data_IF_379191667324
#
_entry.id   IF_379191667324
#
_cell.length_a   1.000
_cell.length_b   1.000
_cell.length_c   1.000
_cell.angle_alpha   90.00
_cell.angle_beta   90.00
_cell.angle_gamma   90.00
#
_symmetry.space_group_name_H-M   'P 1'
#
loop_
_entity.id
_entity.type
_entity.pdbx_description
1 polymer ?
#
# COMPACT_ATOMS: atom_id res chain seq x y z
N UNK A 1 -29.32 -35.52 -104.73
CA UNK A 1 -29.67 -35.99 -103.45
C UNK A 1 -28.69 -36.91 -102.85
N UNK A 2 -28.37 -36.49 -101.80
CA UNK A 2 -27.18 -37.19 -100.58
C UNK A 2 -25.51 -38.15 -101.13
N UNK A 3 -25.16 -36.74 -101.13
CA UNK A 3 -23.66 -37.89 -101.07
C UNK A 3 -22.65 -36.18 -100.39
N UNK A 4 -22.81 -35.96 -99.52
CA UNK A 4 -22.00 -34.85 -98.59
C UNK A 4 -22.46 -35.33 -97.15
N UNK A 5 -23.24 -35.50 -96.50
CA UNK A 5 -23.30 -35.85 -95.10
C UNK A 5 -22.06 -37.13 -94.83
N UNK A 6 -21.43 -37.75 -95.40
CA UNK A 6 -20.61 -38.67 -94.99
C UNK A 6 -19.51 -38.14 -94.40
N UNK A 7 -18.34 -37.17 -94.86
CA UNK A 7 -18.00 -36.64 -94.38
C UNK A 7 -18.01 -35.66 -93.15
N UNK A 8 -18.50 -34.66 -93.54
CA UNK A 8 -19.57 -33.91 -92.46
C UNK A 8 -19.51 -34.77 -90.93
N UNK A 9 -20.30 -35.75 -90.68
CA UNK A 9 -20.53 -36.81 -90.28
C UNK A 9 -19.90 -37.39 -89.64
N UNK A 10 -18.27 -37.53 -90.31
CA UNK A 10 -17.05 -38.23 -89.78
C UNK A 10 -16.52 -37.33 -88.78
N UNK A 11 -16.52 -36.16 -89.55
CA UNK A 11 -15.46 -34.33 -88.94
C UNK A 11 -16.32 -34.37 -87.39
N UNK A 12 -17.71 -34.46 -87.58
CA UNK A 12 -18.21 -34.32 -86.37
C UNK A 12 -18.26 -35.79 -85.47
N UNK A 13 -17.97 -36.55 -85.48
CA UNK A 13 -17.60 -37.46 -85.05
C UNK A 13 -16.45 -37.20 -83.88
N UNK A 14 -15.67 -37.38 -85.35
CA UNK A 14 -13.72 -36.91 -84.54
C UNK A 14 -13.86 -35.79 -83.26
N UNK A 15 -14.88 -34.36 -83.68
CA UNK A 15 -14.84 -33.47 -82.60
C UNK A 15 -15.59 -33.97 -81.39
N UNK A 16 -16.74 -34.30 -81.39
CA UNK A 16 -17.53 -35.04 -80.23
C UNK A 16 -16.46 -36.26 -79.56
N UNK A 17 -15.62 -37.03 -80.16
CA UNK A 17 -14.72 -37.81 -79.45
C UNK A 17 -13.90 -36.85 -78.53
N UNK A 18 -13.63 -36.01 -79.31
CA UNK A 18 -12.30 -35.15 -78.85
C UNK A 18 -12.66 -34.15 -77.45
N UNK A 19 -13.94 -33.90 -77.65
CA UNK A 19 -14.78 -33.39 -76.79
C UNK A 19 -15.02 -34.11 -75.39
N UNK A 20 -15.23 -35.44 -75.77
CA UNK A 20 -15.84 -36.15 -74.54
C UNK A 20 -14.21 -36.74 -74.20
N UNK A 21 -13.03 -37.10 -74.59
CA UNK A 21 -11.89 -37.26 -74.13
C UNK A 21 -11.32 -35.80 -73.10
N UNK A 22 -11.56 -34.63 -73.78
CA UNK A 22 -10.89 -33.36 -72.77
C UNK A 22 -12.13 -32.94 -71.83
N UNK A 23 -13.58 -33.62 -71.54
CA UNK A 23 -14.92 -33.98 -70.69
C UNK A 23 -14.46 -34.80 -70.10
N UNK A 24 -13.84 -36.20 -70.12
CA UNK A 24 -12.93 -37.00 -68.93
C UNK A 24 -11.72 -37.02 -68.33
N UNK A 25 -10.65 -36.10 -68.98
CA UNK A 25 -9.56 -35.26 -68.68
C UNK A 25 -10.16 -34.58 -67.77
N UNK A 26 -10.72 -33.73 -68.05
CA UNK A 26 -11.57 -32.57 -67.06
C UNK A 26 -12.09 -32.95 -65.84
N UNK A 27 -12.58 -34.31 -66.05
CA UNK A 27 -13.73 -35.04 -64.86
C UNK A 27 -12.57 -35.53 -63.79
N UNK A 28 -11.66 -36.35 -64.22
CA UNK A 28 -10.28 -36.84 -63.47
C UNK A 28 -9.43 -36.11 -62.84
N UNK A 29 -9.38 -34.81 -63.65
CA UNK A 29 -8.31 -33.31 -62.69
C UNK A 29 -9.40 -33.06 -61.77
N UNK A 30 -10.85 -32.60 -61.92
CA UNK A 30 -11.88 -32.09 -60.79
C UNK A 30 -12.03 -33.70 -59.71
N UNK A 31 -11.52 -34.88 -60.32
CA UNK A 31 -11.84 -36.16 -58.72
C UNK A 31 -10.72 -35.74 -58.02
N UNK A 32 -9.44 -35.80 -58.83
CA UNK A 32 -7.84 -35.61 -58.16
C UNK A 32 -8.13 -34.03 -57.40
N UNK A 33 -8.67 -32.96 -57.66
CA UNK A 33 -8.83 -31.68 -56.79
C UNK A 33 -9.49 -32.20 -55.89
N UNK A 34 -10.85 -32.61 -56.07
CA UNK A 34 -11.78 -32.78 -55.07
C UNK A 34 -11.20 -34.10 -53.59
N UNK A 35 -10.48 -34.52 -53.81
CA UNK A 35 -9.65 -36.16 -53.12
C UNK A 35 -8.34 -35.15 -52.45
N UNK A 36 -7.95 -34.02 -53.18
CA UNK A 36 -6.74 -33.44 -52.41
C UNK A 36 -7.37 -32.41 -51.62
N UNK A 37 -9.10 -31.46 -51.55
CA UNK A 37 -9.37 -31.00 -50.70
C UNK A 37 -10.33 -31.68 -49.96
N UNK A 38 -10.43 -32.57 -49.75
CA UNK A 38 -10.75 -34.26 -48.71
C UNK A 38 -9.74 -34.21 -47.97
N UNK A 39 -8.67 -34.44 -48.11
CA UNK A 39 -7.73 -34.70 -47.44
C UNK A 39 -7.02 -33.05 -46.31
N UNK A 40 -6.92 -31.85 -47.43
CA UNK A 40 -6.77 -30.88 -46.79
C UNK A 40 -7.91 -30.74 -45.62
N UNK A 41 -8.90 -30.96 -45.71
CA UNK A 41 -10.23 -30.68 -44.91
C UNK A 41 -10.10 -31.45 -43.43
N UNK A 42 -9.75 -32.95 -43.67
CA UNK A 42 -9.15 -33.88 -42.78
C UNK A 42 -8.00 -33.39 -41.64
N UNK A 43 -7.05 -32.81 -42.37
CA UNK A 43 -6.15 -31.94 -41.97
C UNK A 43 -6.41 -31.30 -41.06
N UNK A 44 -7.46 -29.86 -41.50
CA UNK A 44 -7.62 -28.94 -40.65
C UNK A 44 -8.55 -29.46 -39.83
N UNK A 45 -9.80 -30.53 -39.69
CA UNK A 45 -10.75 -30.57 -38.76
C UNK A 45 -9.37 -31.14 -37.57
N UNK A 46 -8.24 -31.91 -37.88
CA UNK A 46 -7.84 -32.44 -36.65
C UNK A 46 -7.06 -31.48 -36.06
N UNK A 47 -6.35 -30.46 -36.35
CA UNK A 47 -5.79 -29.34 -36.17
C UNK A 47 -6.77 -28.62 -35.32
N UNK A 48 -7.84 -28.23 -35.85
CA UNK A 48 -8.72 -27.74 -35.22
C UNK A 48 -9.28 -28.46 -33.49
N UNK A 49 -8.94 -29.87 -33.81
CA UNK A 49 -9.87 -30.69 -32.53
C UNK A 49 -8.43 -30.33 -31.77
N UNK A 50 -7.41 -30.46 -32.30
CA UNK A 50 -6.01 -29.74 -31.30
C UNK A 50 -6.00 -28.58 -30.69
N UNK A 51 -6.58 -27.69 -31.37
CA UNK A 51 -6.44 -26.11 -30.93
C UNK A 51 -7.58 -26.21 -29.62
N UNK A 52 -8.51 -26.71 -30.17
CA UNK A 52 -9.65 -26.81 -29.09
C UNK A 52 -9.15 -27.39 -27.49
N UNK A 53 -8.58 -28.70 -27.54
CA UNK A 53 -7.80 -29.20 -26.75
C UNK A 53 -7.01 -28.02 -26.14
N UNK A 54 -6.13 -27.33 -26.86
CA UNK A 54 -5.32 -26.84 -26.34
C UNK A 54 -6.03 -25.93 -25.78
N UNK A 55 -6.92 -24.91 -26.15
CA UNK A 55 -7.36 -23.98 -25.54
C UNK A 55 -7.99 -24.71 -23.87
N UNK A 56 -8.73 -25.48 -23.91
CA UNK A 56 -9.01 -26.12 -22.82
C UNK A 56 -8.09 -25.87 -22.00
N UNK A 57 -7.11 -26.44 -21.73
CA UNK A 57 -5.89 -27.16 -21.19
C UNK A 57 -5.36 -25.67 -20.08
N UNK A 58 -5.40 -24.35 -21.39
CA UNK A 58 -4.89 -23.27 -21.06
C UNK A 58 -5.73 -21.86 -20.18
N UNK A 59 -6.80 -22.87 -20.05
CA UNK A 59 -8.24 -22.27 -19.82
C UNK A 59 -8.31 -22.76 -18.24
N UNK A 60 -7.91 -23.99 -18.60
CA UNK A 60 -8.11 -24.40 -16.85
C UNK A 60 -6.83 -23.91 -15.82
N UNK A 61 -5.75 -24.04 -16.61
CA UNK A 61 -4.40 -23.14 -15.88
C UNK A 61 -4.79 -22.24 -15.80
N UNK A 62 -4.96 -21.11 -16.52
CA UNK A 62 -5.56 -19.38 -16.01
C UNK A 62 -6.36 -19.64 -14.81
N UNK A 63 -7.68 -20.43 -15.16
CA UNK A 63 -7.69 -20.71 -13.50
C UNK A 63 -7.82 -21.20 -12.45
N UNK A 64 -6.80 -22.11 -12.52
CA UNK A 64 -5.97 -22.34 -11.45
C UNK A 64 -5.03 -21.30 -11.14
N UNK A 65 -4.46 -20.36 -11.86
CA UNK A 65 -3.44 -18.91 -11.80
C UNK A 65 -4.21 -18.13 -10.82
N UNK A 66 -5.41 -17.44 -11.15
CA UNK A 66 -6.70 -16.95 -11.04
C UNK A 66 -6.89 -17.15 -9.60
N UNK A 67 -7.41 -18.10 -8.89
CA UNK A 67 -7.63 -18.62 -8.08
C UNK A 67 -6.80 -18.52 -7.06
N UNK A 68 -5.47 -18.87 -7.65
CA UNK A 68 -3.88 -19.02 -6.58
C UNK A 68 -3.86 -17.32 -6.38
N UNK A 69 -3.98 -17.08 -7.20
CA UNK A 69 -3.43 -15.16 -7.04
C UNK A 69 -5.00 -14.82 -5.95
N UNK A 70 -5.93 -14.94 -5.68
CA UNK A 70 -6.57 -14.60 -5.43
C UNK A 70 -6.89 -15.24 -3.75
N UNK A 71 -6.03 -16.10 -3.24
CA UNK A 71 -5.68 -16.89 -2.54
C UNK A 71 -4.12 -16.19 -1.95
N UNK A 72 -3.62 -15.54 -2.60
CA UNK A 72 -2.27 -15.06 -2.35
C UNK A 72 -2.19 -13.96 -2.15
N UNK A 73 -3.35 -12.87 -2.59
CA UNK A 73 -3.91 -11.43 -2.17
C UNK A 73 -4.61 -11.55 -1.17
N UNK A 74 -5.42 -12.51 -0.54
CA UNK A 74 -5.97 -12.78 0.86
C UNK A 74 -4.91 -12.52 1.66
N UNK A 75 -3.94 -13.60 1.15
CA UNK A 75 -2.83 -13.75 2.24
C UNK A 75 -1.63 -12.60 2.98
N UNK A 76 -1.06 -11.84 1.86
CA UNK A 76 -0.89 -10.51 1.39
C UNK A 76 -1.54 -9.38 2.49
N UNK A 77 -2.77 -9.44 1.86
CA UNK A 77 -3.46 -7.98 2.81
C UNK A 77 -3.64 -8.73 4.50
N UNK A 78 -4.39 -9.87 4.62
CA UNK A 78 -3.92 -10.39 6.11
C UNK A 78 -2.26 -10.40 6.86
N UNK A 79 -1.48 -10.77 6.28
CA UNK A 79 -0.06 -10.40 6.55
C UNK A 79 -0.18 -8.84 6.73
N UNK A 80 -0.47 -7.97 6.05
CA UNK A 80 -0.14 -6.55 6.44
C UNK A 80 -0.79 -6.00 7.24
N UNK A 81 -1.98 -6.63 7.27
CA UNK A 81 -2.79 -6.17 8.64
C UNK A 81 -2.15 -6.27 9.95
N UNK A 82 -1.35 -7.83 9.79
CA UNK A 82 -1.06 -8.17 10.80
C UNK A 82 1.03 -7.52 11.26
N UNK A 83 1.45 -6.58 10.41
CA UNK A 83 2.02 -6.30 10.50
C UNK A 83 1.87 -4.55 10.70
N UNK A 84 1.40 -4.49 10.36
CA UNK A 84 0.42 -2.68 10.50
C UNK A 84 0.77 -2.90 12.40
N UNK A 85 -0.53 -3.90 12.66
CA UNK A 85 -0.94 -4.47 14.04
C UNK A 85 0.09 -4.12 15.21
N UNK A 86 1.22 -5.00 14.54
CA UNK A 86 2.43 -5.62 15.58
C UNK A 86 3.10 -4.05 15.01
N UNK A 87 3.40 -3.49 14.20
CA UNK A 87 4.30 -2.33 14.39
C UNK A 87 4.04 -1.39 15.29
N UNK A 88 2.28 -0.58 15.41
CA UNK A 88 2.16 0.02 16.29
C UNK A 88 1.86 -0.51 17.77
N UNK A 89 1.95 -1.86 18.34
CA UNK A 89 2.04 -2.58 19.93
C UNK A 89 3.49 -2.40 19.79
N UNK A 90 4.46 -2.53 19.23
CA UNK A 90 5.93 -2.07 19.45
C UNK A 90 5.85 -0.59 19.56
N UNK A 91 5.57 0.33 18.82
CA UNK A 91 5.31 1.41 18.78
C UNK A 91 4.91 2.34 20.36
N UNK A 92 3.99 1.57 20.87
CA UNK A 92 3.26 1.92 22.08
C UNK A 92 3.83 1.59 23.34
N UNK A 93 4.40 0.08 23.04
CA UNK A 93 5.26 -0.63 24.13
C UNK A 93 6.72 0.30 24.57
N UNK A 94 7.09 0.84 22.96
CA UNK A 94 8.54 1.18 23.33
C UNK A 94 8.27 2.69 23.51
N UNK A 95 7.14 3.49 23.42
CA UNK A 95 6.68 4.82 23.92
C UNK A 95 6.15 5.09 25.03
N UNK A 96 5.74 3.53 26.03
CA UNK A 96 5.74 3.64 27.51
C UNK A 96 6.88 3.28 28.39
N UNK A 97 7.43 2.66 27.66
CA UNK A 97 9.14 2.52 28.38
C UNK A 97 10.06 3.68 28.50
N UNK A 98 9.88 4.55 27.38
CA UNK A 98 10.55 5.89 27.16
C UNK A 98 9.17 7.22 28.08
N UNK A 99 8.36 6.83 28.62
CA UNK A 99 7.63 7.81 29.04
C UNK A 99 8.84 8.99 30.27
N UNK A 100 8.93 8.08 30.93
CA UNK A 100 10.08 8.66 32.35
C UNK A 100 11.45 9.36 31.59
N UNK A 101 11.68 8.97 30.39
CA UNK A 101 13.33 9.54 29.95
C UNK A 101 13.17 10.76 29.46
N UNK A 102 14.12 11.43 29.39
CA UNK A 102 14.59 13.01 28.98
C UNK A 102 15.49 12.74 28.32
N UNK A 103 16.13 13.89 27.06
CA UNK A 103 17.11 13.64 26.48
C UNK A 103 17.35 15.12 26.32
N UNK A 104 18.57 15.48 26.68
CA UNK A 104 19.21 16.30 26.28
C UNK A 104 20.65 16.71 25.49
N UNK A 105 20.28 17.89 25.20
CA UNK A 105 21.77 18.19 23.37
C UNK A 105 21.76 19.51 24.32
N UNK A 106 23.46 19.39 23.89
CA UNK A 106 24.43 20.69 23.74
C UNK A 106 25.24 20.70 25.23
N UNK A 107 25.36 19.78 25.51
CA UNK A 107 26.66 19.42 26.65
C UNK A 107 27.50 18.76 25.71
N UNK A 108 29.04 19.11 25.58
CA UNK A 108 29.79 19.06 25.37
C UNK A 108 30.47 17.51 25.39
N UNK A 109 31.18 16.60 24.81
CA UNK A 109 31.63 15.25 25.44
C UNK A 109 32.26 15.45 26.13
N UNK A 110 31.98 14.49 27.46
CA UNK A 110 33.30 14.32 28.37
C UNK A 110 33.31 15.22 29.83
N UNK A 111 31.86 16.27 29.67
CA UNK A 111 31.56 17.30 30.96
C UNK A 111 30.72 16.64 32.30
N UNK A 112 30.68 15.31 32.03
CA UNK A 112 30.43 14.50 33.21
C UNK A 112 31.63 13.70 34.10
N UNK A 113 32.42 13.30 33.26
CA UNK A 113 33.64 12.79 33.32
C UNK A 113 33.26 10.89 34.05
N UNK A 114 33.59 11.18 35.29
CA UNK A 114 33.14 9.61 35.56
C UNK A 114 31.79 9.42 36.30
N UNK A 115 31.24 10.57 36.67
CA UNK A 115 29.82 10.45 37.38
C UNK A 115 28.76 11.06 36.68
N UNK A 116 27.97 10.50 36.00
CA UNK A 116 27.23 11.13 34.75
C UNK A 116 25.66 11.40 35.61
N UNK A 117 25.27 10.17 36.85
CA UNK A 117 24.28 10.57 37.22
C UNK A 117 24.51 11.98 38.54
N UNK A 118 25.37 11.91 38.91
CA UNK A 118 25.99 13.11 39.93
C UNK A 118 25.88 14.62 39.08
N UNK A 119 26.29 14.29 38.08
CA UNK A 119 26.49 15.38 36.61
C UNK A 119 25.15 16.00 36.39
N UNK A 120 24.26 15.16 35.90
CA UNK A 120 22.68 15.63 35.65
C UNK A 120 21.81 16.02 36.61
N UNK A 121 21.67 15.06 38.22
CA UNK A 121 21.14 15.46 38.96
C UNK A 121 21.76 17.43 39.39
N UNK A 122 23.07 17.06 39.41
CA UNK A 122 23.55 18.55 39.98
C UNK A 122 23.56 19.91 38.95
N UNK A 123 23.39 19.36 37.70
CA UNK A 123 23.11 19.97 36.32
C UNK A 123 21.89 20.39 36.60
N UNK A 124 20.73 19.62 36.60
CA UNK A 124 19.18 20.12 36.90
C UNK A 124 19.03 21.36 37.84
N UNK A 125 19.72 20.55 39.30
CA UNK A 125 19.11 21.34 40.63
C UNK A 125 19.90 23.05 40.51
N UNK A 126 21.09 23.26 39.47
CA UNK A 126 21.74 24.51 39.64
C UNK A 126 21.04 25.62 38.35
N UNK A 127 20.58 24.57 37.18
CA UNK A 127 20.65 25.26 36.06
C UNK A 127 18.34 25.08 35.90
N UNK A 128 17.90 24.83 36.79
CA UNK A 128 16.57 24.94 36.32
C UNK A 128 16.34 25.52 37.73
N UNK A 129 15.39 26.60 37.84
CA UNK A 129 14.60 26.98 38.83
C UNK A 129 13.46 26.47 39.63
N UNK A 130 13.82 25.06 39.91
CA UNK A 130 12.93 24.04 40.74
C UNK A 130 12.51 23.92 42.13
N UNK A 131 11.55 23.86 43.06
CA UNK A 131 11.79 24.32 44.53
C UNK A 131 12.56 23.08 44.90
N UNK A 132 12.95 23.50 46.23
CA UNK A 132 14.04 22.72 47.07
C UNK A 132 13.52 21.67 47.15
N UNK A 133 12.06 21.55 47.73
CA UNK A 133 11.54 20.17 47.76
C UNK A 133 11.71 19.11 47.29
N UNK A 134 11.65 19.51 45.98
CA UNK A 134 11.81 18.06 44.63
C UNK A 134 13.13 17.37 44.52
N UNK A 135 12.67 16.30 45.18
CA UNK A 135 13.94 15.26 45.50
C UNK A 135 13.67 14.34 43.66
N UNK A 136 14.80 14.80 43.05
CA UNK A 136 15.20 14.46 41.56
C UNK A 136 16.20 13.15 42.06
N UNK A 137 15.46 12.24 41.56
CA UNK A 137 16.07 10.82 41.77
C UNK A 137 15.84 10.04 40.51
N UNK A 138 17.33 9.98 39.80
CA UNK A 138 17.46 9.12 38.17
C UNK A 138 17.73 8.02 38.74
N UNK A 139 17.30 6.79 37.54
CA UNK A 139 17.25 5.68 37.83
C UNK A 139 18.65 4.97 36.92
N UNK A 140 18.64 5.73 35.70
CA UNK A 140 19.85 5.84 34.27
C UNK A 140 19.79 6.78 33.90
N UNK A 141 21.38 7.17 33.34
CA UNK A 141 22.24 7.98 32.63
C UNK A 141 22.93 7.57 31.20
N UNK A 142 22.81 7.64 30.22
CA UNK A 142 23.82 7.49 29.27
C UNK A 142 23.79 8.32 28.12
N UNK A 143 25.20 8.35 27.54
CA UNK A 143 24.92 8.97 25.83
C UNK A 143 24.12 8.30 24.86
N UNK A 144 23.57 8.79 23.69
CA UNK A 144 22.91 8.57 22.93
C UNK A 144 24.30 6.92 22.48
N UNK A 145 23.67 5.68 21.77
CA UNK A 145 24.76 5.23 21.17
C UNK A 145 25.08 5.39 19.90
N UNK A 146 24.91 6.66 19.49
CA UNK A 146 25.68 6.78 18.10
C UNK A 146 27.36 7.09 18.44
N UNK A 147 27.51 7.13 17.12
CA UNK A 147 29.27 7.43 17.18
C UNK A 147 30.08 8.78 17.71
N UNK A 148 30.93 8.73 18.45
CA UNK A 148 31.53 9.71 19.08
C UNK A 148 32.19 10.43 18.01
N UNK A 149 31.41 11.90 18.07
CA UNK A 149 31.74 12.80 16.91
C UNK A 149 33.31 12.70 16.88
N UNK A 150 33.99 12.87 15.76
CA UNK A 150 35.22 13.45 15.65
C UNK A 150 35.80 14.26 15.51
N UNK A 151 35.34 15.67 15.23
CA UNK A 151 35.73 16.73 15.13
C UNK A 151 34.57 17.46 16.04
N UNK A 152 35.27 18.26 17.35
CA UNK A 152 34.48 19.50 17.71
C UNK A 152 33.56 20.76 17.09
N UNK A 153 33.41 20.55 15.71
CA UNK A 153 32.47 21.08 15.40
C UNK A 153 31.35 20.18 15.31
N UNK A 154 30.98 19.29 15.12
CA UNK A 154 29.74 18.08 15.03
C UNK A 154 29.53 18.53 16.66
N UNK A 155 27.86 18.58 16.54
CA UNK A 155 27.04 18.43 17.35
C UNK A 155 27.44 17.56 18.33
N UNK A 156 27.05 17.19 19.80
CA UNK A 156 27.52 16.21 21.09
C UNK A 156 27.00 15.30 21.13
N UNK A 157 26.82 14.24 21.61
CA UNK A 157 25.54 13.37 21.35
C UNK A 157 24.72 13.51 22.96
N UNK A 158 23.28 13.52 22.09
CA UNK A 158 22.34 13.86 23.12
C UNK A 158 22.54 12.74 24.25
N UNK A 159 22.31 13.25 25.65
CA UNK A 159 22.20 12.83 27.00
C UNK A 159 21.07 11.92 27.16
N UNK A 160 20.58 11.13 27.47
CA UNK A 160 19.18 9.95 27.86
C UNK A 160 19.56 9.53 29.38
N UNK A 161 18.80 10.49 30.32
CA UNK A 161 18.53 9.53 31.49
C UNK A 161 16.69 9.37 31.10
N UNK A 162 16.31 8.28 32.71
CA UNK A 162 15.63 8.23 33.21
C UNK A 162 14.91 8.54 34.58
N UNK A 163 13.99 9.38 35.16
CA UNK A 163 13.56 9.62 36.57
C UNK A 163 13.08 8.39 36.79
N UNK A 164 13.22 8.22 38.35
CA UNK A 164 12.43 7.58 38.82
C UNK A 164 10.45 7.43 39.11
N UNK A 165 10.22 8.94 39.23
CA UNK A 165 9.09 9.24 38.92
C UNK A 165 8.59 10.45 37.64
N UNK A 166 7.78 9.89 36.83
CA UNK A 166 6.68 10.27 36.29
C UNK A 166 6.65 11.73 36.19
N UNK A 167 5.78 12.09 37.51
CA UNK A 167 5.31 13.50 38.06
C UNK A 167 6.56 14.52 38.59
N UNK A 168 7.87 13.97 38.93
CA UNK A 168 8.88 15.25 38.48
C UNK A 168 9.42 15.33 37.74
N UNK A 169 9.42 14.48 36.92
CA UNK A 169 9.79 14.39 35.26
C UNK A 169 8.96 15.29 34.45
N UNK A 170 7.89 15.75 34.49
CA UNK A 170 7.21 16.82 33.72
C UNK A 170 7.41 17.45 34.66
N UNK A 171 7.54 18.09 36.00
CA UNK A 171 7.70 19.17 36.91
C UNK A 171 8.93 19.97 36.07
N UNK A 172 9.97 19.02 35.86
CA UNK A 172 11.40 19.32 35.26
C UNK A 172 11.34 19.81 33.91
N UNK A 173 10.56 18.77 32.83
CA UNK A 173 10.65 19.43 31.82
C UNK A 173 10.00 20.10 31.40
N UNK A 174 8.78 20.42 31.74
CA UNK A 174 7.83 21.88 32.02
C UNK A 174 8.84 23.37 32.19
N UNK A 175 9.49 22.94 33.73
CA UNK A 175 10.26 23.83 33.89
C UNK A 175 11.67 24.28 32.98
N UNK A 176 12.50 23.43 32.00
CA UNK A 176 13.21 23.54 31.48
C UNK A 176 12.65 24.37 29.85
N UNK A 177 11.64 24.23 29.67
CA UNK A 177 11.00 24.70 28.55
C UNK A 177 10.27 26.03 28.81
N UNK A 178 10.27 26.51 30.11
CA UNK A 178 9.91 28.19 30.29
C UNK A 178 11.09 29.30 30.10
N UNK A 179 12.30 28.21 30.38
CA UNK A 179 13.35 29.46 30.70
C UNK A 179 14.44 28.66 29.65
N UNK A 180 15.40 29.34 28.94
CA UNK A 180 16.35 29.05 28.52
C UNK A 180 17.95 29.04 29.08
N UNK A 181 17.78 27.44 29.55
CA UNK A 181 19.38 26.88 30.25
C UNK A 181 20.20 26.77 29.16
N UNK A 182 21.54 27.41 29.75
CA UNK A 182 23.17 27.29 29.00
C UNK A 182 23.83 26.71 29.85
N UNK A 183 24.94 25.94 29.32
CA UNK A 183 25.79 25.17 29.91
C UNK A 183 27.37 25.70 29.20
N UNK A 184 28.33 26.01 30.04
CA UNK A 184 29.73 26.73 29.25
C UNK A 184 29.13 27.20 28.00
N UNK A 185 28.38 28.31 28.19
CA UNK A 185 28.08 29.26 26.82
C UNK A 185 27.35 28.70 25.97
N UNK A 186 26.88 26.95 25.90
CA UNK A 186 26.28 26.55 24.79
C UNK A 186 24.92 26.81 25.71
N UNK A 187 23.53 26.64 24.35
CA UNK A 187 22.31 26.65 25.06
C UNK A 187 21.84 25.21 25.03
N UNK A 188 21.56 24.57 25.74
CA UNK A 188 20.96 23.40 26.02
C UNK A 188 19.46 22.92 25.98
N UNK A 189 18.98 21.93 25.17
CA UNK A 189 17.61 21.79 24.71
C UNK A 189 17.16 20.47 25.89
N UNK A 190 16.12 20.08 26.54
CA UNK A 190 15.32 19.52 27.27
C UNK A 190 14.36 19.04 25.94
N UNK A 191 14.54 17.91 25.68
CA UNK A 191 12.99 17.14 24.60
C UNK A 191 12.73 15.83 25.51
N UNK A 192 11.52 15.57 25.62
CA UNK A 192 11.01 14.04 25.35
C UNK A 192 11.46 13.33 24.54
N UNK A 193 11.98 12.07 25.39
CA UNK A 193 12.65 10.61 24.38
C UNK A 193 11.47 10.00 23.47
N UNK A 194 10.94 10.88 22.36
CA UNK A 194 9.96 9.69 21.73
C UNK A 194 10.70 9.11 20.98
N UNK A 195 9.89 7.60 20.46
CA UNK A 195 10.14 6.92 19.38
C UNK A 195 10.35 7.44 18.12
N UNK A 196 10.85 6.88 16.94
CA UNK A 196 11.24 7.23 16.05
C UNK A 196 10.07 7.07 15.20
N UNK A 197 9.42 6.57 15.37
CA UNK A 197 8.02 6.94 14.28
C UNK A 197 7.35 8.43 15.20
N UNK A 198 6.94 8.46 16.22
CA UNK A 198 6.56 9.79 16.83
C UNK A 198 7.04 10.99 16.65
N UNK A 199 8.62 11.00 16.64
CA UNK A 199 9.20 12.11 16.44
C UNK A 199 8.91 12.42 14.83
N UNK A 200 8.90 11.52 13.81
CA UNK A 200 8.61 11.34 12.27
C UNK A 200 7.15 12.53 12.38
N UNK A 201 6.03 11.76 12.95
CA UNK A 201 4.95 11.99 12.72
C UNK A 201 4.71 13.54 13.65
N UNK A 202 5.29 13.80 14.78
CA UNK A 202 5.91 15.18 15.09
C UNK A 202 6.82 16.68 14.45
N UNK A 203 7.26 16.07 13.43
CA UNK A 203 8.37 16.87 12.46
C UNK A 203 7.26 17.29 11.73
N UNK A 204 6.27 16.44 10.95
CA UNK A 204 5.08 16.71 10.11
C UNK A 204 4.01 17.72 10.62
N UNK A 205 3.77 17.33 11.92
CA UNK A 205 2.88 18.14 12.23
C UNK A 205 3.64 19.77 13.10
N UNK A 206 4.64 19.49 12.84
CA UNK A 206 5.54 21.03 13.20
C UNK A 206 5.30 22.20 11.99
N UNK A 207 5.86 20.97 11.25
CA UNK A 207 6.22 21.93 9.33
C UNK A 207 4.70 22.39 9.43
N UNK A 208 3.35 21.82 9.55
CA UNK A 208 2.11 22.64 9.18
C UNK A 208 1.90 23.49 10.49
N UNK A 209 2.12 23.29 11.67
CA UNK A 209 2.36 24.00 13.15
C UNK A 209 2.93 25.59 12.59
N UNK A 210 3.91 25.69 11.61
CA UNK A 210 4.62 26.31 11.43
C UNK A 210 4.32 27.56 10.11
N UNK A 211 3.30 26.53 9.05
CA UNK A 211 2.50 27.54 8.27
C UNK A 211 1.40 28.12 8.73
N UNK A 212 1.03 27.28 9.85
CA UNK A 212 -0.40 27.51 10.68
C UNK A 212 -0.11 29.18 11.25
N UNK A 213 1.16 29.14 12.22
CA UNK A 213 1.52 30.10 12.75
C UNK A 213 1.77 31.62 11.83
N UNK A 214 2.06 31.37 10.46
CA UNK A 214 2.63 32.12 9.49
C UNK A 214 1.05 32.96 8.83
N UNK A 215 -0.20 32.09 9.19
CA UNK A 215 -1.53 32.44 9.01
C UNK A 215 -2.24 32.76 9.94
N UNK A 216 -1.43 33.46 11.11
CA UNK A 216 -2.07 34.02 12.56
C UNK A 216 -2.72 32.45 13.23
N UNK A 217 -2.83 31.79 13.26
CA UNK A 217 -3.68 30.45 13.48
C UNK A 217 -2.55 30.18 14.63
N UNK A 218 -3.04 30.15 16.31
CA UNK A 218 -2.15 29.19 17.22
C UNK A 218 -2.87 27.79 16.86
N UNK A 219 -1.35 27.03 17.05
CA UNK A 219 -1.41 25.89 17.20
C UNK A 219 -0.87 25.09 18.14
N UNK A 220 -0.95 23.98 18.20
CA UNK A 220 0.15 23.03 19.35
C UNK A 220 -0.09 21.47 19.10
N UNK A 221 1.49 20.79 19.76
CA UNK A 221 1.22 19.27 19.00
C UNK A 221 1.24 18.77 20.37
N UNK A 222 0.22 17.59 21.27
CA UNK A 222 0.24 17.11 21.84
C UNK A 222 0.76 15.96 21.82
N UNK A 223 0.49 15.01 22.27
CA UNK A 223 1.31 13.70 22.68
C UNK A 223 0.21 12.84 21.72
N UNK A 224 0.44 11.83 20.84
CA UNK A 224 1.90 11.46 20.57
C UNK A 224 2.13 12.51 19.48
N UNK A 225 1.23 12.66 18.48
CA UNK A 225 1.44 13.47 17.28
C UNK A 225 0.54 14.16 16.75
N UNK A 226 -0.64 14.90 17.79
CA UNK A 226 -1.78 15.44 17.39
C UNK A 226 -1.67 16.65 16.91
N UNK A 227 -2.67 17.30 16.75
CA UNK A 227 -2.52 18.84 15.66
C UNK A 227 -4.15 19.16 16.63
N UNK A 228 -3.38 20.22 17.42
CA UNK A 228 -4.49 21.27 18.11
C UNK A 228 -4.20 22.61 17.61
N UNK A 229 -5.45 22.83 17.05
CA UNK A 229 -5.93 23.96 16.42
C UNK A 229 -7.00 25.06 17.24
N UNK A 230 -6.21 26.25 17.76
CA UNK A 230 -7.02 27.39 18.06
C UNK A 230 -7.74 28.48 17.02
N UNK A 231 -8.95 27.99 16.56
CA UNK A 231 -9.85 29.00 16.11
C UNK A 231 -10.84 29.58 17.20
N UNK A 232 -11.55 30.73 16.37
CA UNK A 232 -12.24 31.46 16.52
C UNK A 232 -13.70 30.41 17.03
N UNK A 233 -13.92 29.69 16.62
CA UNK A 233 -14.88 28.52 16.61
C UNK A 233 -14.75 27.81 17.74
N UNK A 234 -13.82 27.97 18.30
CA UNK A 234 -13.62 26.63 19.03
C UNK A 234 -12.01 25.88 19.00
N UNK A 235 -11.70 24.90 19.67
CA UNK A 235 -10.28 24.13 19.82
C UNK A 235 -10.55 22.99 19.08
N UNK A 236 -9.97 22.74 17.65
CA UNK A 236 -10.17 21.45 17.11
C UNK A 236 -8.88 20.58 17.10
N UNK A 237 -8.70 19.39 17.76
CA UNK A 237 -8.08 18.58 17.99
C UNK A 237 -7.91 17.36 16.80
N UNK A 238 -6.89 17.20 16.25
CA UNK A 238 -7.01 16.01 15.28
C UNK A 238 -5.65 14.75 15.68
N UNK A 239 -6.49 13.79 15.28
CA UNK A 239 -5.89 12.34 15.99
C UNK A 239 -4.69 12.31 14.35
N UNK A 240 -4.68 12.55 13.53
CA UNK A 240 -4.15 12.34 12.38
C UNK A 240 -3.82 13.64 11.64
N UNK A 241 -2.11 14.40 10.91
CA UNK A 241 -2.50 15.16 9.71
C UNK A 241 -3.71 15.12 8.36
N UNK A 242 -4.11 13.63 8.35
CA UNK A 242 -4.74 13.27 7.29
C UNK A 242 -6.23 13.88 7.38
N UNK A 243 -6.51 13.24 8.81
CA UNK A 243 -7.93 13.91 9.57
C UNK A 243 -8.19 15.24 9.19
N UNK A 244 -6.62 16.21 9.42
CA UNK A 244 -6.58 17.76 9.46
C UNK A 244 -6.39 18.03 8.04
N UNK A 245 -6.63 17.09 7.04
CA UNK A 245 -5.99 17.41 5.63
C UNK A 245 -7.52 18.33 4.72
N UNK A 246 -8.34 17.90 5.43
CA UNK A 246 -9.85 19.21 4.81
C UNK A 246 -9.60 20.23 5.00
N UNK A 247 -9.55 20.70 6.43
CA UNK A 247 -9.40 21.92 6.76
C UNK A 247 -8.07 22.50 6.62
N UNK A 248 -7.16 22.06 6.85
CA UNK A 248 -5.79 22.32 6.10
C UNK A 248 -6.01 22.83 4.49
N UNK A 249 -6.75 22.02 4.09
CA UNK A 249 -6.81 22.19 2.24
C UNK A 249 -7.09 23.57 2.23
N UNK A 250 -8.83 23.97 3.00
CA UNK A 250 -9.24 25.48 2.97
C UNK A 250 -8.32 26.24 3.69
N UNK A 251 -7.37 26.33 4.81
CA UNK A 251 -6.38 27.21 4.57
C UNK A 251 -5.05 27.12 3.58
N UNK A 252 -5.27 26.43 2.44
CA UNK A 252 -4.39 26.44 1.65
C UNK A 252 -2.89 26.03 2.11
N UNK A 253 -2.78 24.96 2.81
CA UNK A 253 -1.74 24.15 3.66
C UNK A 253 -2.25 22.69 3.29
N UNK A 254 -0.76 22.53 2.09
CA UNK A 254 -0.79 21.06 1.71
C UNK A 254 -0.20 20.12 2.46
N UNK A 255 -0.84 18.78 2.56
CA UNK A 255 -0.30 17.54 3.48
C UNK A 255 -0.11 16.65 2.61
N UNK A 256 1.20 16.15 2.25
CA UNK A 256 1.90 15.09 1.47
C UNK A 256 1.75 13.93 2.60
N UNK A 257 0.60 13.15 2.03
CA UNK A 257 0.81 11.69 2.77
C UNK A 257 1.49 10.90 2.14
N UNK A 258 2.13 10.10 2.77
CA UNK A 258 3.12 9.07 2.10
C UNK A 258 2.46 7.76 1.98
N UNK A 259 2.99 7.07 0.26
CA UNK A 259 2.04 6.08 -0.15
C UNK A 259 1.72 4.99 0.67
N UNK A 260 2.85 4.63 1.57
CA UNK A 260 2.73 3.40 3.06
C UNK A 260 1.32 4.04 4.04
N UNK A 261 0.94 4.85 3.92
CA UNK A 261 -0.17 5.12 4.87
C UNK A 261 -1.48 5.28 3.88
N UNK A 262 -1.25 5.46 2.64
CA UNK A 262 -2.20 5.79 1.87
C UNK A 262 -2.52 4.28 1.80
N UNK A 263 -1.90 3.37 1.28
CA UNK A 263 -2.26 2.02 0.86
C UNK A 263 -2.42 1.22 2.07
N UNK A 264 -2.11 1.51 2.92
CA UNK A 264 -2.68 1.24 4.55
C UNK A 264 -4.15 1.77 4.63
N UNK A 265 -4.73 2.71 4.42
CA UNK A 265 -5.73 3.27 4.74
C UNK A 265 -6.95 2.73 3.40
N UNK A 266 -6.38 2.50 2.04
CA UNK A 266 -7.17 1.92 0.92
C UNK A 266 -7.56 0.78 1.75
N UNK A 267 -6.61 -0.41 2.43
CA UNK A 267 -6.90 -1.71 2.41
C UNK A 267 -7.76 -2.01 3.20
N UNK A 268 -7.83 -1.25 4.32
CA UNK A 268 -8.61 -1.32 5.69
C UNK A 268 -10.01 -0.88 5.49
N UNK A 269 -10.15 0.56 4.21
CA UNK A 269 -11.15 0.30 3.79
C UNK A 269 -12.32 -0.57 2.78
N UNK A 270 -11.05 -1.26 1.54
CA UNK A 270 -11.68 -2.41 1.14
C UNK A 270 -12.23 -3.75 1.50
N UNK A 271 -12.31 -3.16 2.89
CA UNK A 271 -12.83 -5.17 3.49
C UNK A 271 -14.05 -5.27 3.79
N UNK A 272 -14.59 -4.64 2.88
CA UNK A 272 -16.53 -4.61 3.10
C UNK A 272 -17.10 -4.78 1.21
N UNK A 273 -17.10 -5.95 0.80
CA UNK A 273 -17.54 -5.94 -0.92
C UNK A 273 -18.34 -7.12 -0.01
N UNK A 274 -19.91 -6.38 -0.10
CA UNK A 274 -21.31 -7.56 -0.27
C UNK A 274 -21.05 -8.40 -1.60
N UNK A 275 -20.53 -10.35 -1.08
CA UNK A 275 -20.82 -11.02 -2.55
C UNK A 275 -22.02 -11.73 -2.53
N UNK A 276 -23.48 -10.61 -2.99
CA UNK A 276 -24.50 -11.24 -3.22
C UNK A 276 -24.43 -12.72 -4.50
N UNK A 277 -24.02 -13.81 -3.82
CA UNK A 277 -23.77 -14.69 -4.92
C UNK A 277 -25.34 -15.28 -5.09
N UNK A 278 -25.84 -14.97 -6.37
CA UNK A 278 -27.42 -15.36 -7.22
C UNK A 278 -27.13 -16.75 -7.30
N UNK A 279 -27.68 -17.34 -6.94
CA UNK A 279 -27.19 -18.94 -7.37
C UNK A 279 -28.28 -19.05 -8.05
N UNK A 280 -28.61 -18.93 -9.55
CA UNK A 280 -29.02 -19.11 -10.63
C UNK A 280 -29.48 -21.05 -10.75
N UNK A 281 -30.26 -21.54 -10.00
CA UNK A 281 -30.81 -22.79 -10.40
C UNK A 281 -30.87 -22.78 -12.36
N UNK A 282 -30.28 -23.56 -12.85
CA UNK A 282 -30.75 -24.09 -13.94
C UNK A 282 -31.37 -25.05 -13.48
N UNK A 283 -33.03 -25.00 -14.07
CA UNK A 283 -33.81 -25.58 -14.30
C UNK A 283 -34.17 -27.02 -15.31
N UNK A 284 -33.58 -28.00 -15.08
CA UNK A 284 -34.05 -28.72 -16.21
C UNK A 284 -35.18 -28.82 -17.24
N UNK A 285 -35.49 -28.85 -18.37
CA UNK A 285 -37.01 -28.80 -19.16
C UNK A 285 -37.74 -30.07 -19.37
N UNK A 286 -38.31 -30.55 -18.13
CA UNK A 286 -39.01 -31.42 -18.85
C UNK A 286 -39.61 -31.27 -19.48
N UNK A 287 -39.74 -32.73 -20.59
CA UNK A 287 -40.39 -33.28 -21.76
C UNK A 287 -42.13 -33.32 -21.20
N UNK A 288 -43.02 -33.38 -21.80
CA UNK A 288 -44.34 -33.30 -21.82
C UNK A 288 -44.58 -33.47 -23.42
N UNK A 289 -44.64 -34.37 -24.15
CA UNK A 289 -45.64 -34.80 -25.15
C UNK A 289 -47.02 -34.02 -25.24
N UNK A 290 -47.90 -34.29 -26.49
CA UNK A 290 -48.71 -33.22 -26.88
C UNK A 290 -50.16 -34.14 -26.46
N UNK A 291 -51.15 -33.51 -26.15
CA UNK A 291 -52.55 -34.13 -26.32
C UNK A 291 -53.39 -32.83 -26.52
N UNK A 292 -54.82 -33.18 -26.57
CA UNK A 292 -54.90 -32.51 -28.30
C UNK A 292 -56.47 -31.93 -27.75
N UNK A 293 -56.98 -31.10 -28.49
CA UNK A 293 -58.45 -30.32 -28.56
C UNK A 293 -58.47 -28.84 -28.08
N UNK A 294 -58.86 -27.86 -28.72
CA UNK A 294 -59.99 -27.02 -28.75
C UNK A 294 -59.82 -26.12 -29.88
N UNK A 295 -60.74 -26.52 -30.65
CA UNK A 295 -61.60 -25.64 -32.06
C UNK A 295 -62.04 -24.68 -31.50
N UNK A 296 -61.76 -23.12 -31.88
CA UNK A 296 -62.81 -21.85 -32.36
C UNK A 296 -61.80 -20.86 -32.31
N UNK A 297 -62.22 -19.84 -33.42
CA UNK A 297 -63.52 -20.06 -34.48
C UNK A 297 -62.62 -19.77 -36.31
#
# INVERSE_FOLDING_TARGET
MKRVSGEEDSVILAEIRKLRNEHTEAANDNKEALARLDNVFKEMVERTALLEQRVVNAEERLGDTEDRMARLERSVAFLLHQEAKSAAKCDDLESRSRRNNVRIHGIPEGSEKNDTIGFISGFISSSLQIQAEVDIRIERVHRSLLAKPKENTAPPRAIIFRFLDYRVKEQVIQQAWKQKTTYEGRTIYFNQDYTNEVQKKRKQVRDVIKKLKDKNVKAQSPYPAQLKVFLESGTKIFTTLTEAAPMLRDMGIHVQEEERDELQRLRTQSSWTMVTRQKEKRSQPHTTGPDPQAVTE
#
